data_IF_846914337554
#
_entry.id   IF_846914337554
#
_cell.length_a   1.000
_cell.length_b   1.000
_cell.length_c   1.000
_cell.angle_alpha   90.00
_cell.angle_beta   90.00
_cell.angle_gamma   90.00
#
_symmetry.space_group_name_H-M   'P 1'
#
loop_
_entity.id
_entity.type
_entity.pdbx_description
1 polymer ?
#
# COMPACT_ATOMS: atom_id res chain seq x y z
N UNK A 1 14.48 -21.81 8.63
CA UNK A 1 13.80 -21.62 7.57
C UNK A 1 12.61 -20.28 7.82
N UNK A 2 12.89 -19.18 7.85
CA UNK A 2 11.89 -18.91 8.00
C UNK A 2 10.81 -18.82 7.10
N UNK A 3 9.23 -18.03 6.61
CA UNK A 3 8.43 -18.81 5.80
C UNK A 3 8.26 -17.11 5.72
N UNK A 4 7.63 -17.05 4.52
CA UNK A 4 6.93 -15.58 3.66
C UNK A 4 5.73 -15.32 2.90
N UNK A 5 4.76 -15.11 3.21
CA UNK A 5 3.66 -15.23 2.34
C UNK A 5 3.67 -13.60 1.45
N UNK A 6 3.76 -13.38 0.44
CA UNK A 6 2.85 -12.34 -0.08
C UNK A 6 1.55 -12.35 -0.62
N UNK A 7 1.37 -11.37 0.15
CA UNK A 7 -0.60 -11.35 -0.34
C UNK A 7 -1.08 -10.21 -0.74
N UNK A 8 -1.47 -10.75 -2.24
CA UNK A 8 -2.35 -9.04 -2.67
C UNK A 8 -3.79 -9.46 -2.36
N UNK A 9 -3.67 -7.98 -1.34
CA UNK A 9 -4.73 -7.76 -0.39
C UNK A 9 -5.91 -7.37 -1.57
N UNK A 10 -7.27 -7.16 -1.21
CA UNK A 10 -8.64 -6.63 -2.16
C UNK A 10 -8.55 -5.28 -0.97
N UNK A 11 -9.32 -4.23 -1.71
CA UNK A 11 -10.08 -3.65 -1.18
C UNK A 11 -11.01 -3.63 -0.67
N UNK A 12 -11.63 -3.08 0.68
CA UNK A 12 -12.15 -4.34 1.76
C UNK A 12 -12.23 -5.05 2.67
N UNK A 13 -10.64 -5.73 2.74
CA UNK A 13 -10.33 -6.69 3.42
C UNK A 13 -9.76 -6.42 4.38
N UNK A 14 -9.86 -6.30 5.96
CA UNK A 14 -9.21 -6.11 7.01
C UNK A 14 -8.02 -6.57 7.20
N UNK A 15 -6.90 -5.90 7.62
CA UNK A 15 -5.55 -6.64 7.67
C UNK A 15 -5.58 -7.65 9.14
N UNK A 16 -5.89 -8.38 9.18
CA UNK A 16 -6.19 -9.26 10.49
C UNK A 16 -6.86 -10.61 10.43
N UNK A 17 -6.25 -11.41 11.32
CA UNK A 17 -7.26 -13.35 11.38
C UNK A 17 -8.52 -12.71 11.87
N UNK A 18 -8.26 -12.24 12.86
CA UNK A 18 -9.88 -12.72 13.75
C UNK A 18 -11.30 -11.24 13.13
N UNK A 19 -11.83 -12.20 13.07
CA UNK A 19 -13.08 -11.89 12.68
C UNK A 19 -13.98 -10.67 12.96
N UNK A 20 -14.11 -9.57 12.42
CA UNK A 20 -15.21 -8.35 12.70
C UNK A 20 -16.58 -8.94 12.17
N UNK A 21 -17.25 -8.47 12.76
CA UNK A 21 -18.87 -8.50 11.90
C UNK A 21 -18.79 -7.07 10.99
N UNK A 22 -18.97 -7.73 9.72
CA UNK A 22 -19.29 -7.10 8.39
C UNK A 22 -18.21 -7.14 7.68
N UNK A 23 -17.15 -7.52 7.88
CA UNK A 23 -15.70 -7.09 7.49
C UNK A 23 -14.95 -8.56 7.18
N UNK A 24 -14.75 -8.82 5.92
CA UNK A 24 -13.64 -10.14 5.23
C UNK A 24 -12.39 -9.70 5.76
N UNK A 25 -12.00 -10.92 5.99
CA UNK A 25 -10.21 -11.05 7.02
C UNK A 25 -9.62 -11.73 6.27
N UNK A 26 -8.01 -11.60 6.79
CA UNK A 26 -6.83 -12.32 6.24
C UNK A 26 -7.33 -13.48 6.26
N UNK A 27 -8.30 -14.20 6.87
CA UNK A 27 -8.63 -15.50 7.25
C UNK A 27 -9.13 -16.08 6.35
N UNK A 28 -10.13 -14.98 5.24
CA UNK A 28 -10.75 -15.62 4.32
C UNK A 28 -9.94 -16.11 3.09
N UNK A 29 -8.74 -15.92 3.02
CA UNK A 29 -7.94 -16.03 1.74
C UNK A 29 -6.59 -16.94 2.47
N UNK A 30 -6.27 -16.73 3.45
CA UNK A 30 -5.08 -17.12 3.65
C UNK A 30 -5.57 -18.46 5.36
N UNK A 31 -5.64 -19.86 4.72
CA UNK A 31 -5.69 -21.28 5.69
C UNK A 31 -4.57 -21.50 6.51
N UNK A 32 -3.14 -20.73 6.71
CA UNK A 32 -2.32 -21.17 6.77
C UNK A 32 -1.85 -21.11 8.05
N UNK A 33 -2.13 -21.59 8.78
CA UNK A 33 -1.65 -20.95 10.62
C UNK A 33 -0.08 -20.39 10.85
N UNK A 34 -0.13 -19.81 11.39
CA UNK A 34 0.94 -19.47 12.62
C UNK A 34 1.59 -18.20 11.77
N UNK A 35 0.97 -17.17 10.89
CA UNK A 35 1.84 -16.64 10.01
C UNK A 35 0.64 -14.87 10.49
N UNK A 36 1.68 -14.17 10.65
CA UNK A 36 1.41 -12.77 10.97
C UNK A 36 1.61 -11.68 10.22
N UNK A 37 1.07 -10.33 9.99
CA UNK A 37 0.67 -9.20 9.07
C UNK A 37 2.35 -8.28 9.84
N UNK A 38 3.04 -8.66 8.69
CA UNK A 38 4.32 -7.86 8.84
C UNK A 38 4.16 -6.30 8.63
N UNK A 39 3.36 -5.41 9.15
CA UNK A 39 3.01 -4.25 9.37
C UNK A 39 1.84 -4.26 8.94
N UNK A 40 0.59 -3.51 8.82
CA UNK A 40 -0.81 -3.32 8.23
C UNK A 40 -0.80 -2.62 7.17
N UNK A 41 -1.84 -3.31 6.34
CA UNK A 41 -2.87 -1.99 5.37
C UNK A 41 -4.30 -2.21 5.72
N UNK A 42 -4.59 -0.42 5.46
CA UNK A 42 -5.79 -0.13 5.55
C UNK A 42 -6.68 -0.82 4.72
N UNK A 43 -7.90 -0.94 5.17
CA UNK A 43 -9.06 -2.37 4.44
C UNK A 43 -9.29 -0.99 3.19
N UNK A 44 -9.51 0.27 3.33
CA UNK A 44 -9.53 1.00 1.67
C UNK A 44 -8.49 1.02 0.69
N UNK A 45 -7.26 0.23 1.46
CA UNK A 45 -6.58 0.20 0.79
C UNK A 45 -5.82 -1.23 0.01
N UNK A 46 -5.27 -1.28 -1.10
CA UNK A 46 -4.92 -2.48 -1.67
C UNK A 46 -3.19 -3.14 -1.87
N UNK A 47 -3.25 -4.23 -2.13
CA UNK A 47 -2.16 -4.34 -2.74
C UNK A 47 -1.41 -5.69 -1.52
N UNK A 48 0.49 -4.99 -1.75
CA UNK A 48 0.99 -6.11 -0.98
C UNK A 48 0.65 -5.88 0.38
N UNK A 49 0.49 -7.60 1.14
CA UNK A 49 0.44 -7.60 2.32
C UNK A 49 1.89 -8.66 3.11
N UNK A 50 2.79 -8.35 3.29
CA UNK A 50 3.43 -9.55 3.85
C UNK A 50 3.30 -9.95 5.20
N UNK A 51 3.26 -11.27 5.05
CA UNK A 51 3.15 -12.00 6.53
C UNK A 51 3.98 -13.56 6.72
N UNK A 52 4.97 -13.44 7.74
CA UNK A 52 5.46 -14.41 7.94
C UNK A 52 4.82 -15.31 9.33
N UNK A 53 5.71 -16.46 9.21
CA UNK A 53 5.80 -17.03 11.06
C UNK A 53 7.32 -16.76 12.05
N UNK A 54 7.55 -15.60 11.36
CA UNK A 54 9.23 -15.34 12.09
C UNK A 54 8.68 -14.13 12.27
N UNK A 55 9.30 -13.77 13.60
CA UNK A 55 9.33 -12.65 15.02
C UNK A 55 10.23 -11.59 14.18
N UNK A 56 11.44 -12.14 13.91
CA UNK A 56 12.50 -11.24 13.75
C UNK A 56 12.66 -11.03 12.17
N UNK A 57 12.18 -11.54 11.64
CA UNK A 57 11.38 -10.96 9.97
C UNK A 57 10.63 -10.09 9.92
N UNK A 58 9.30 -10.46 10.74
CA UNK A 58 8.35 -9.81 11.17
C UNK A 58 9.01 -8.33 11.52
N UNK A 59 9.65 -8.14 12.30
CA UNK A 59 10.59 -6.82 13.27
C UNK A 59 11.33 -6.22 11.94
N UNK A 60 11.80 -6.79 11.51
CA UNK A 60 12.86 -6.24 10.14
C UNK A 60 12.21 -5.58 8.96
N UNK A 61 11.14 -6.17 8.57
CA UNK A 61 9.65 -5.62 7.58
C UNK A 61 8.85 -4.56 8.15
N UNK A 62 8.55 -4.99 9.30
CA UNK A 62 7.30 -3.72 10.10
C UNK A 62 8.10 -2.35 10.78
N UNK A 63 9.27 -2.61 11.46
CA UNK A 63 10.27 -1.70 12.12
C UNK A 63 10.47 -0.60 11.36
N UNK A 64 10.21 0.94 11.40
CA UNK A 64 10.52 1.93 10.78
C UNK A 64 12.17 1.70 10.79
N UNK A 65 12.56 1.73 11.87
CA UNK A 65 14.22 1.36 11.90
C UNK A 65 15.03 0.80 10.69
N UNK A 66 14.40 0.31 9.83
CA UNK A 66 14.88 -0.61 8.84
C UNK A 66 14.86 0.29 7.86
N UNK A 67 13.92 1.42 8.03
CA UNK A 67 13.26 1.91 6.61
C UNK A 67 13.39 1.47 5.36
N UNK A 68 12.80 -0.07 5.20
CA UNK A 68 12.22 -0.62 4.13
C UNK A 68 11.55 0.35 3.23
N UNK A 69 11.62 0.75 1.85
CA UNK A 69 11.07 1.18 1.18
C UNK A 69 9.79 0.75 0.70
N UNK A 70 8.91 1.38 0.86
CA UNK A 70 7.17 0.53 0.12
C UNK A 70 6.83 2.22 -0.87
N UNK A 71 6.50 1.41 -1.86
CA UNK A 71 6.12 1.44 -3.24
C UNK A 71 4.49 1.51 -3.26
N UNK A 72 4.10 2.72 -3.86
CA UNK A 72 2.48 2.54 -3.78
C UNK A 72 2.13 3.24 -5.53
N UNK A 73 1.07 2.53 -6.06
CA UNK A 73 0.21 3.36 -6.65
C UNK A 73 -0.44 3.56 -6.69
N UNK A 74 -0.79 5.20 -6.79
CA UNK A 74 -1.71 6.23 -6.52
C UNK A 74 -2.62 7.08 -7.36
N UNK A 75 -3.31 6.53 -7.64
CA UNK A 75 -4.55 7.40 -8.74
C UNK A 75 -5.14 8.70 -7.63
N UNK A 76 -4.66 9.51 -7.96
CA UNK A 76 -5.33 10.99 -7.45
C UNK A 76 -6.38 11.72 -8.19
N UNK A 77 -7.19 12.60 -7.61
CA UNK A 77 -8.10 13.44 -8.41
C UNK A 77 -7.00 14.69 -8.26
N UNK A 78 -7.53 15.28 -9.95
CA UNK A 78 -6.62 15.94 -10.65
C UNK A 78 -5.21 15.63 -11.36
N UNK A 79 -4.57 16.70 -12.13
CA UNK A 79 -3.26 16.72 -12.34
C UNK A 79 -1.96 17.33 -12.09
N UNK A 80 -1.51 16.46 -10.75
CA UNK A 80 -0.61 16.95 -10.11
C UNK A 80 0.65 18.04 -11.27
N UNK A 81 0.68 18.92 -10.14
CA UNK A 81 1.49 20.25 -11.09
C UNK A 81 3.08 19.81 -10.53
N UNK A 82 4.35 20.08 -11.41
CA UNK A 82 5.25 19.70 -11.23
C UNK A 82 5.85 20.57 -9.70
N UNK A 83 5.06 21.85 -8.91
CA UNK A 83 5.33 21.89 -7.55
C UNK A 83 5.14 20.90 -6.92
N UNK A 84 3.32 20.16 -7.01
CA UNK A 84 3.17 19.52 -6.14
C UNK A 84 3.99 18.17 -6.41
N UNK A 85 4.46 17.58 -7.17
CA UNK A 85 5.62 16.69 -7.41
C UNK A 85 6.50 16.71 -6.30
N UNK A 86 7.75 18.47 -6.27
CA UNK A 86 8.64 18.39 -5.55
C UNK A 86 8.41 18.63 -4.55
N UNK A 87 7.14 19.16 -3.76
CA UNK A 87 7.07 19.06 -2.74
C UNK A 87 6.83 17.17 -1.57
N UNK A 88 5.77 16.75 -2.74
CA UNK A 88 6.01 15.11 -2.41
C UNK A 88 7.58 14.15 -2.16
N UNK A 89 8.32 14.70 -3.15
CA UNK A 89 9.54 14.09 -3.25
C UNK A 89 10.82 15.21 -1.92
N UNK A 90 10.28 16.55 -1.38
CA UNK A 90 10.90 17.32 -0.96
C UNK A 90 10.35 16.97 0.93
N UNK A 91 8.99 16.37 0.70
CA UNK A 91 8.37 16.19 2.44
C UNK A 91 7.31 17.22 2.45
N UNK A 92 6.66 16.71 2.94
CA UNK A 92 5.10 17.64 3.37
C UNK A 92 4.95 17.45 4.81
N UNK A 93 4.10 19.01 5.24
CA UNK A 93 3.47 18.90 6.35
C UNK A 93 2.31 18.15 6.67
N UNK A 94 2.52 17.28 7.13
CA UNK A 94 0.97 16.12 7.42
C UNK A 94 0.66 16.15 8.99
N UNK A 95 -1.01 16.94 9.30
CA UNK A 95 -1.35 17.07 10.72
C UNK A 95 -0.36 17.79 11.49
N UNK A 96 0.48 16.71 12.22
CA UNK A 96 1.29 17.44 13.25
C UNK A 96 2.74 17.05 12.94
N UNK A 97 3.23 16.52 11.69
CA UNK A 97 4.67 16.19 11.41
C UNK A 97 5.10 16.51 10.10
N UNK A 98 6.50 16.60 9.68
CA UNK A 98 6.63 16.55 8.32
C UNK A 98 7.52 15.38 8.08
N UNK A 99 6.95 14.47 6.30
CA UNK A 99 7.13 13.71 6.29
C UNK A 99 8.53 13.58 5.76
N UNK A 100 9.14 12.36 5.88
CA UNK A 100 11.08 12.62 5.21
C UNK A 100 10.71 12.27 3.41
N UNK A 101 11.44 12.64 3.02
CA UNK A 101 11.77 12.86 1.47
C UNK A 101 11.29 11.24 1.20
N UNK A 102 10.51 11.93 -0.23
CA UNK A 102 10.15 10.52 -1.19
C UNK A 102 10.44 10.85 -2.34
N UNK A 103 10.39 9.30 -3.41
CA UNK A 103 10.19 9.34 -4.37
C UNK A 103 8.59 9.68 -5.08
N UNK A 104 8.77 10.04 -6.04
CA UNK A 104 7.25 10.47 -6.26
C UNK A 104 7.11 10.89 -8.01
N UNK A 105 6.93 9.97 -9.03
CA UNK A 105 6.49 10.01 -10.60
C UNK A 105 5.51 9.99 -10.89
N UNK A 106 5.27 10.59 -11.76
CA UNK A 106 3.98 10.40 -12.51
C UNK A 106 3.90 9.26 -13.35
N UNK A 107 3.11 8.09 -13.56
CA UNK A 107 2.98 7.33 -14.42
C UNK A 107 1.68 6.75 -15.09
N UNK A 108 1.60 6.50 -16.17
CA UNK A 108 0.25 5.61 -16.86
C UNK A 108 -0.18 5.05 -15.96
N UNK A 109 -1.45 4.71 -16.33
CA UNK A 109 -1.92 3.59 -15.19
C UNK A 109 -1.57 2.25 -15.34
N UNK A 110 -1.40 1.58 -14.53
CA UNK A 110 -0.63 0.39 -14.21
C UNK A 110 -1.41 -0.52 -15.77
N UNK A 111 -0.84 -1.42 -16.72
CA UNK A 111 -0.69 -2.35 -17.61
C UNK A 111 -1.60 -3.57 -16.68
N UNK A 112 -3.26 -3.99 -17.09
CA UNK A 112 -3.90 -5.48 -16.66
C UNK A 112 -4.33 -4.86 -15.30
N UNK A 113 -4.80 -3.85 -14.85
CA UNK A 113 -4.89 -3.07 -13.27
C UNK A 113 -6.36 -3.86 -13.43
N UNK A 114 -6.64 -4.47 -12.48
CA UNK A 114 -7.77 -4.97 -11.95
C UNK A 114 -8.86 -4.21 -11.28
N UNK A 115 -9.93 -4.17 -11.81
CA UNK A 115 -11.65 -3.41 -12.04
C UNK A 115 -11.37 -3.52 -9.91
N UNK A 116 -11.21 -2.28 -9.35
CA UNK A 116 -11.92 -2.36 -7.81
C UNK A 116 -13.45 -2.52 -7.61
N UNK A 117 -13.58 -3.28 -6.81
CA UNK A 117 -15.22 -3.37 -5.69
C UNK A 117 -15.09 -3.10 -4.68
N UNK A 118 -15.93 -1.94 -4.43
CA UNK A 118 -16.97 -1.01 -5.75
C UNK A 118 -15.99 -0.48 -6.41
N UNK A 119 -16.28 0.49 -7.63
CA UNK A 119 -15.92 1.18 -8.38
C UNK A 119 -14.95 2.41 -7.61
N UNK A 120 -14.23 2.91 -8.55
CA UNK A 120 -13.55 4.27 -8.04
C UNK A 120 -14.84 5.43 -8.41
N UNK A 121 -14.82 6.18 -7.39
CA UNK A 121 -16.02 7.29 -7.38
C UNK A 121 -15.01 8.25 -8.73
N UNK A 122 -16.43 8.32 -9.75
CA UNK A 122 -16.09 8.93 -10.99
C UNK A 122 -17.05 10.29 -10.93
N UNK A 123 -15.67 11.70 -11.24
CA UNK A 123 -16.50 12.71 -11.12
C UNK A 123 -16.22 13.37 -13.08
N UNK A 124 -17.16 12.93 -14.03
CA UNK A 124 -17.41 13.63 -14.97
C UNK A 124 -16.28 14.72 -15.49
N UNK A 125 -16.24 15.53 -15.07
CA UNK A 125 -15.34 16.94 -14.95
C UNK A 125 -13.89 17.20 -14.18
N UNK A 126 -13.99 16.22 -13.57
CA UNK A 126 -12.49 15.93 -13.03
C UNK A 126 -11.72 14.65 -13.51
N UNK A 127 -10.72 15.41 -14.25
CA UNK A 127 -9.80 14.06 -14.34
C UNK A 127 -8.70 13.22 -13.05
N UNK A 128 -8.38 12.15 -13.60
CA UNK A 128 -7.69 11.44 -12.50
C UNK A 128 -6.11 11.17 -13.17
N UNK A 129 -5.33 11.07 -12.28
CA UNK A 129 -3.65 11.14 -12.70
C UNK A 129 -3.06 9.74 -11.51
N UNK A 130 -2.36 9.00 -12.08
CA UNK A 130 -1.74 7.84 -11.67
C UNK A 130 -0.26 8.36 -11.26
N UNK A 131 0.64 7.74 -9.72
CA UNK A 131 1.90 8.43 -9.44
C UNK A 131 2.11 6.94 -8.82
N UNK A 132 3.39 7.24 -9.42
CA UNK A 132 4.32 5.99 -7.84
C UNK A 132 5.17 6.70 -7.04
N UNK A 133 4.82 6.37 -5.96
CA UNK A 133 5.33 7.30 -4.50
C UNK A 133 6.31 6.10 -3.76
N UNK A 134 6.88 6.42 -3.24
CA UNK A 134 8.04 5.60 -2.57
C UNK A 134 8.36 6.24 -1.23
N UNK A 135 7.84 5.61 -0.30
CA UNK A 135 8.63 6.08 1.47
C UNK A 135 9.06 5.07 1.77
N UNK A 136 9.78 5.71 3.24
CA UNK A 136 10.65 4.62 3.62
C UNK A 136 9.62 5.04 5.23
N UNK A 137 8.72 5.24 5.54
CA UNK A 137 8.05 5.48 6.56
C UNK A 137 6.58 4.52 6.45
N UNK A 138 5.94 4.28 7.76
CA UNK A 138 4.74 3.97 7.13
C UNK A 138 3.81 4.24 8.29
N UNK A 139 3.64 5.32 8.74
CA UNK A 139 2.57 6.10 9.62
C UNK A 139 1.25 6.22 8.81
N UNK A 140 0.46 5.87 9.95
CA UNK A 140 -1.04 6.28 9.33
C UNK A 140 -1.48 6.73 8.68
N UNK A 141 -2.24 6.17 7.30
CA UNK A 141 -2.76 6.71 6.35
C UNK A 141 -1.66 7.23 5.86
N UNK A 142 -0.37 7.97 5.59
CA UNK A 142 0.33 8.43 5.33
C UNK A 142 0.20 9.24 3.95
N UNK A 143 0.31 8.22 2.65
CA UNK A 143 0.03 7.90 1.54
C UNK A 143 -1.09 9.44 1.32
N UNK A 144 -2.18 8.88 2.00
CA UNK A 144 -3.23 9.67 1.85
C UNK A 144 -3.55 11.01 2.07
N UNK A 145 -2.27 11.05 3.18
CA UNK A 145 -2.51 12.87 3.97
C UNK A 145 -0.78 13.34 3.26
N UNK A 146 -0.28 12.89 2.28
CA UNK A 146 0.99 13.28 1.81
C UNK A 146 0.18 14.05 0.76
N UNK A 147 -0.69 13.17 -0.35
CA UNK A 147 -1.31 13.64 -1.84
C UNK A 147 -2.54 14.49 -0.92
N UNK A 148 -3.19 14.60 -0.44
CA UNK A 148 -4.01 15.50 0.05
C UNK A 148 -3.10 17.17 0.09
N UNK A 149 -2.24 16.88 1.27
CA UNK A 149 -1.89 18.08 2.00
C UNK A 149 -1.27 18.92 0.40
N UNK A 150 -1.05 18.40 -0.91
CA UNK A 150 -0.61 18.95 -1.67
C UNK A 150 -1.94 18.93 -2.88
N UNK A 151 -2.94 18.98 -2.62
CA UNK A 151 -3.95 19.49 -3.17
C UNK A 151 -4.96 18.26 -4.33
N UNK A 152 -4.15 16.77 -4.02
CA UNK A 152 -4.47 15.97 -4.98
C UNK A 152 -4.87 14.74 -3.66
N UNK A 153 -6.01 14.07 -3.95
CA UNK A 153 -6.64 13.41 -2.91
C UNK A 153 -6.60 12.05 -3.48
N UNK A 154 -6.13 10.97 -2.92
CA UNK A 154 -6.00 9.97 -3.30
C UNK A 154 -7.74 9.21 -3.59
N UNK A 155 -7.82 8.44 -4.61
CA UNK A 155 -9.03 8.05 -5.14
C UNK A 155 -8.62 6.29 -4.71
N UNK A 156 -8.00 5.70 -4.98
CA UNK A 156 -7.10 4.50 -5.02
C UNK A 156 -5.60 4.50 -4.63
N UNK A 157 -5.07 3.72 -3.67
CA UNK A 157 -4.13 3.10 -3.09
C UNK A 157 -3.88 1.61 -3.61
N UNK A 158 -3.01 1.45 -4.14
CA UNK A 158 -2.14 0.11 -3.89
C UNK A 158 -0.92 0.05 -3.66
N UNK A 159 -0.43 -0.35 -2.57
CA UNK A 159 1.35 -0.73 -2.32
C UNK A 159 1.14 -1.70 -3.10
N UNK A 160 2.06 -1.57 -4.41
CA UNK A 160 3.45 -1.97 -5.28
C UNK A 160 4.09 -3.22 -4.82
N UNK A 161 5.06 -2.72 -3.85
CA UNK A 161 6.29 -3.54 -3.11
C UNK A 161 6.37 -2.91 -1.51
N UNK A 162 7.04 -3.66 -0.98
CA UNK A 162 8.01 -3.77 0.13
C UNK A 162 9.21 -3.96 -0.05
N UNK A 163 10.17 -3.12 -0.05
CA UNK A 163 11.57 -3.41 -0.23
C UNK A 163 11.66 -3.93 -1.80
N UNK A 164 12.16 -5.52 -2.13
CA UNK A 164 12.15 -6.11 -3.00
C UNK A 164 11.00 -6.91 -3.42
N UNK A 165 10.28 -7.14 -1.74
CA UNK A 165 8.67 -8.35 -2.77
C UNK A 165 7.74 -7.68 -3.06
N UNK A 166 7.12 -7.61 -4.46
CA UNK A 166 6.58 -7.04 -5.32
C UNK A 166 4.57 -7.91 -4.89
N UNK A 167 3.48 -7.18 -5.40
CA UNK A 167 2.59 -7.97 -6.04
C UNK A 167 2.62 -8.25 -7.45
N UNK A 168 3.76 -8.16 -8.39
CA UNK A 168 4.11 -8.80 -9.97
C UNK A 168 3.28 -10.43 -9.76
N UNK A 169 2.72 -11.05 -11.32
CA UNK A 169 2.26 -11.77 -10.98
C UNK A 169 1.29 -12.79 -9.95
N UNK A 170 0.85 -11.75 -9.29
CA UNK A 170 -0.15 -11.87 -7.91
C UNK A 170 -1.43 -11.44 -7.93
N UNK A 171 -2.61 -12.22 -8.61
CA UNK A 171 -3.76 -11.73 -8.87
C UNK A 171 -4.14 -11.28 -7.11
N UNK A 172 -5.40 -10.42 -7.30
CA UNK A 172 -6.10 -9.90 -6.38
C UNK A 172 -6.60 -11.00 -5.28
N UNK A 173 -6.54 -11.16 -3.97
CA UNK A 173 -6.50 -12.37 -3.22
C UNK A 173 -5.88 -13.40 -3.02
N UNK A 174 -5.39 -13.67 -4.24
CA UNK A 174 -3.69 -14.47 -4.41
C UNK A 174 -2.54 -14.45 -3.48
N UNK A 175 -2.26 -15.53 -3.07
CA UNK A 175 -1.07 -15.16 -2.35
C UNK A 175 0.20 -16.29 -2.70
N UNK A 176 1.58 -16.17 -2.95
CA UNK A 176 2.58 -16.91 -2.43
C UNK A 176 3.68 -17.02 -1.62
N UNK A 177 3.95 -18.26 -1.55
CA UNK A 177 4.30 -18.58 -0.30
C UNK A 177 6.23 -18.51 -0.62
N UNK A 178 7.01 -17.84 -0.06
CA UNK A 178 8.70 -18.17 -0.01
C UNK A 178 9.24 -18.91 1.10
N UNK A 179 9.90 -19.54 0.91
CA UNK A 179 11.25 -19.79 2.13
C UNK A 179 12.10 -19.10 2.01
N UNK A 180 12.22 -18.14 3.17
CA UNK A 180 13.79 -17.51 3.09
C UNK A 180 14.52 -18.09 3.97
N UNK A 181 16.30 -17.67 3.20
CA UNK A 181 17.23 -18.50 4.23
C UNK A 181 17.29 -17.33 5.04
#
# INVERSE_FOLDING_TARGET
MSRLILFNKPYGVICQFTAELGHVSLKNYISLPGFYPAGRLDADSEGLVLLTDDGDLQNKISNPKYKLPKTYWVQVEGVPTQTAMKKLCRGVTVKNYITLPAKANLMNEPTDLWPRIPPVRFRKHIPTTWLQLSINEGKNRQVRRMTAAVGYPTLRLIRFAIGDYTIADIAPGGWHLLNTT
#
